data_IF_169033936251
#
_entry.id   IF_169033936251
#
_cell.length_a   1.000
_cell.length_b   1.000
_cell.length_c   1.000
_cell.angle_alpha   90.00
_cell.angle_beta   90.00
_cell.angle_gamma   90.00
#
_symmetry.space_group_name_H-M   'P 1'
#
loop_
_entity.id
_entity.type
_entity.pdbx_description
1 polymer ?
#
# COMPACT_ATOMS: atom_id res chain seq x y z
N UNK A 1 7.19 16.32 -5.53
CA UNK A 1 8.42 15.98 -4.84
C UNK A 1 9.27 17.16 -4.57
N UNK A 2 8.57 18.02 -3.96
CA UNK A 2 9.74 19.22 -3.50
C UNK A 2 11.53 18.34 -3.39
N UNK A 3 11.91 17.59 -3.07
CA UNK A 3 13.07 17.00 -3.23
C UNK A 3 13.77 17.39 -4.86
N UNK A 4 12.64 17.16 -5.35
CA UNK A 4 13.52 16.69 -6.77
C UNK A 4 13.29 18.75 -7.64
N UNK A 5 12.32 19.24 -7.10
CA UNK A 5 12.58 20.48 -7.94
C UNK A 5 13.01 22.17 -7.03
N UNK A 6 13.10 21.42 -5.43
CA UNK A 6 13.16 23.01 -4.40
C UNK A 6 14.60 22.15 -3.89
N UNK A 7 14.74 21.23 -3.98
CA UNK A 7 16.10 20.80 -3.71
C UNK A 7 17.38 20.13 -3.96
N UNK A 8 16.42 20.29 -5.67
CA UNK A 8 17.33 19.96 -7.10
C UNK A 8 18.13 18.15 -6.87
N UNK A 9 17.44 17.83 -5.99
CA UNK A 9 18.04 16.29 -5.66
C UNK A 9 17.16 14.88 -6.16
N UNK A 10 17.49 15.33 -7.43
CA UNK A 10 16.60 14.17 -8.60
C UNK A 10 16.52 12.41 -8.01
N UNK A 11 17.82 12.04 -8.04
CA UNK A 11 18.68 11.13 -7.53
C UNK A 11 17.83 10.41 -6.13
N UNK A 12 17.59 11.44 -4.94
CA UNK A 12 16.81 10.82 -4.01
C UNK A 12 15.66 10.31 -3.90
N UNK A 13 14.64 10.95 -5.14
CA UNK A 13 13.29 10.29 -5.62
C UNK A 13 13.42 9.09 -6.19
N UNK A 14 14.50 8.91 -7.18
CA UNK A 14 14.48 7.33 -7.50
C UNK A 14 14.61 6.37 -6.36
N UNK A 15 15.75 6.17 -5.52
CA UNK A 15 15.89 6.02 -4.55
C UNK A 15 14.64 5.80 -3.57
N UNK A 16 13.85 6.80 -3.28
CA UNK A 16 12.75 6.42 -2.26
C UNK A 16 11.33 6.38 -3.18
N UNK A 17 11.54 6.10 -4.79
CA UNK A 17 10.40 5.39 -5.53
C UNK A 17 10.47 4.27 -5.91
N UNK A 18 12.33 3.45 -5.85
CA UNK A 18 12.29 2.13 -6.06
C UNK A 18 12.00 1.35 -4.21
N UNK A 19 12.32 2.26 -3.35
CA UNK A 19 12.38 1.74 -1.66
C UNK A 19 10.65 1.21 -1.57
N UNK A 20 9.70 2.42 -2.06
CA UNK A 20 8.18 2.51 -2.04
C UNK A 20 7.65 1.32 -2.90
N UNK A 21 8.27 1.46 -3.70
CA UNK A 21 7.80 0.43 -5.18
C UNK A 21 7.75 -1.14 -4.50
N UNK A 22 8.89 -1.31 -3.88
CA UNK A 22 9.16 -2.74 -3.02
C UNK A 22 8.91 -2.99 -1.77
N UNK A 23 8.71 -1.70 -0.94
CA UNK A 23 7.45 -2.57 -0.05
C UNK A 23 5.76 -2.59 -0.50
N UNK A 24 5.86 -1.87 -1.39
CA UNK A 24 4.00 -2.12 -2.00
C UNK A 24 3.67 -3.28 -2.67
N UNK A 25 5.03 -4.42 -3.23
CA UNK A 25 4.85 -5.61 -3.55
C UNK A 25 4.89 -6.32 -2.73
N UNK A 26 6.00 -5.62 -1.29
CA UNK A 26 5.34 -6.73 -0.14
C UNK A 26 4.26 -6.11 0.38
N UNK A 27 3.66 -5.64 0.36
CA UNK A 27 2.21 -5.65 1.10
C UNK A 27 1.30 -6.39 0.56
N UNK A 28 1.26 -6.27 -1.01
CA UNK A 28 0.57 -7.31 -2.20
C UNK A 28 0.68 -8.85 -1.44
N UNK A 29 1.51 -9.11 -1.44
CA UNK A 29 2.38 -10.48 -1.13
C UNK A 29 2.07 -11.02 0.11
N UNK A 30 1.91 -10.22 1.19
CA UNK A 30 1.25 -10.34 2.21
C UNK A 30 -0.30 -10.26 2.57
N UNK A 31 -0.93 -9.30 2.03
CA UNK A 31 -2.03 -9.43 1.76
C UNK A 31 -2.25 -10.89 1.08
N UNK A 32 -1.86 -11.15 0.19
CA UNK A 32 -2.50 -12.81 -0.37
C UNK A 32 -1.81 -13.83 1.00
N UNK A 33 -1.39 -13.75 1.97
CA UNK A 33 -0.68 -14.90 2.71
C UNK A 33 -1.58 -14.24 3.80
N UNK A 34 -2.55 -13.40 4.07
CA UNK A 34 -3.19 -13.26 5.29
C UNK A 34 -4.68 -13.22 4.57
N UNK A 35 -4.96 -13.24 3.22
CA UNK A 35 -6.27 -13.50 2.86
C UNK A 35 -6.96 -14.81 3.01
N UNK A 36 -5.78 -15.86 3.30
CA UNK A 36 -6.53 -17.23 3.79
C UNK A 36 -6.84 -17.52 5.26
N UNK A 37 -5.53 -16.93 5.73
CA UNK A 37 -5.71 -16.93 7.47
C UNK A 37 -7.22 -16.27 7.64
N UNK A 38 -7.30 -15.29 7.69
CA UNK A 38 -8.52 -14.27 7.99
C UNK A 38 -9.56 -14.38 7.71
N UNK A 39 -9.75 -15.45 6.25
CA UNK A 39 -10.70 -16.56 5.83
C UNK A 39 -11.73 -15.30 4.54
N UNK A 40 -10.68 -14.05 4.55
CA UNK A 40 -11.62 -12.80 3.90
C UNK A 40 -12.44 -13.20 2.25
N UNK A 41 -13.26 -12.80 2.08
CA UNK A 41 -14.16 -12.58 0.68
C UNK A 41 -13.12 -12.31 -0.04
N UNK A 42 -13.57 -12.30 -1.62
CA UNK A 42 -12.19 -11.99 -2.97
C UNK A 42 -12.79 -10.78 -2.76
N UNK A 43 -14.21 -10.37 -2.51
CA UNK A 43 -14.71 -8.72 -2.36
C UNK A 43 -13.50 -8.20 -1.42
N UNK A 44 -13.30 -8.33 -0.04
CA UNK A 44 -12.54 -8.09 0.69
C UNK A 44 -11.01 -7.36 0.36
N UNK A 45 -10.56 -8.71 -0.54
CA UNK A 45 -9.10 -8.32 -1.35
C UNK A 45 -9.17 -7.19 -2.13
N UNK A 46 -10.17 -7.20 -3.01
CA UNK A 46 -10.34 -6.42 -3.98
C UNK A 46 -9.78 -5.06 -3.84
N UNK A 47 -10.98 -4.54 -2.67
CA UNK A 47 -11.20 -3.71 -1.69
C UNK A 47 -10.00 -3.16 -0.84
N UNK A 48 -8.94 -4.10 -0.24
CA UNK A 48 -7.85 -3.92 0.30
C UNK A 48 -6.68 -3.66 -0.79
N UNK A 49 -6.72 -4.14 -1.98
CA UNK A 49 -5.91 -3.83 -3.10
C UNK A 49 -6.09 -2.56 -3.84
N UNK A 50 -7.46 -2.36 -4.01
CA UNK A 50 -7.90 -0.45 -4.07
C UNK A 50 -7.79 0.42 -3.14
N UNK A 51 -7.54 0.31 -1.91
CA UNK A 51 -7.13 1.09 -1.06
C UNK A 51 -5.47 1.18 -0.37
N UNK A 52 -5.00 0.09 -1.09
CA UNK A 52 -3.38 0.56 -1.10
C UNK A 52 -2.90 1.53 -2.35
N UNK A 53 -3.64 1.81 -3.37
CA UNK A 53 -3.58 2.85 -4.57
C UNK A 53 -3.83 4.24 -4.16
N UNK A 54 -5.06 4.04 -3.29
CA UNK A 54 -5.34 5.32 -2.66
C UNK A 54 -4.69 5.60 -1.18
N UNK A 55 -4.05 7.06 -1.37
CA UNK A 55 -3.36 7.29 0.00
C UNK A 55 -4.68 7.34 1.34
N UNK A 56 -4.15 6.53 2.33
CA UNK A 56 -5.08 7.01 3.57
C UNK A 56 -6.30 6.17 3.45
N UNK A 57 -6.26 4.78 1.90
CA UNK A 57 -7.59 4.10 1.81
C UNK A 57 -7.86 3.00 2.76
N UNK A 58 -6.23 2.49 3.19
CA UNK A 58 -5.96 1.21 3.93
C UNK A 58 -6.65 1.50 5.25
N UNK A 59 -6.63 2.48 6.11
CA UNK A 59 -6.85 3.19 7.49
C UNK A 59 -8.64 3.04 7.53
N UNK A 60 -9.27 3.62 6.33
CA UNK A 60 -10.57 3.45 6.34
C UNK A 60 -10.82 2.26 6.23
N UNK A 61 -10.31 1.10 5.82
CA UNK A 61 -10.89 -0.21 5.36
C UNK A 61 -10.70 -1.04 6.54
N UNK A 62 -9.22 -0.65 7.49
CA UNK A 62 -8.99 -1.58 8.38
C UNK A 62 -10.28 -1.30 9.47
N UNK A 63 -10.40 0.55 9.68
CA UNK A 63 -11.71 0.77 10.53
C UNK A 63 -13.04 0.14 10.21
N UNK A 64 -13.32 0.08 9.08
CA UNK A 64 -14.32 -0.09 8.66
C UNK A 64 -14.89 -2.01 8.17
N UNK A 65 -13.52 -2.61 7.95
CA UNK A 65 -13.96 -3.73 7.60
C UNK A 65 -12.68 -4.59 8.34
N UNK A 66 -12.15 -4.70 8.97
CA UNK A 66 -11.14 -5.11 9.81
C UNK A 66 -10.96 -5.19 11.52
N UNK A 67 -11.95 -4.39 11.42
CA UNK A 67 -12.16 -4.04 13.37
C UNK A 67 -12.54 -5.22 13.38
N UNK A 68 -11.62 -5.92 14.40
CA UNK A 68 -12.34 -7.51 15.58
C UNK A 68 -13.30 -7.06 16.52
#
# INVERSE_FOLDING_TARGET
>A
MPLKYIWEMPQMVQVVGMAHGILFLGYIALAFMVYNELKWSLKTLAIVMIASIIPFGTFYIEKKYLTA
#
